data_IF_522726091286
#
_entry.id   IF_522726091286
#
_cell.length_a   1.000
_cell.length_b   1.000
_cell.length_c   1.000
_cell.angle_alpha   90.00
_cell.angle_beta   90.00
_cell.angle_gamma   90.00
#
_symmetry.space_group_name_H-M   'P 1'
#
loop_
_entity.id
_entity.type
_entity.pdbx_description
1 polymer ?
#
# COMPACT_ATOMS: atom_id res chain seq x y z
N UNK A 1 5.88 7.85 -5.65
CA UNK A 1 4.88 6.32 -5.31
C UNK A 1 6.32 6.19 -4.37
N UNK A 2 5.32 4.86 -3.48
CA UNK A 2 6.09 4.42 -2.85
C UNK A 2 6.25 3.04 -2.98
N UNK A 3 7.22 2.28 -3.60
CA UNK A 3 7.18 1.23 -4.69
C UNK A 3 6.66 1.56 -5.44
N UNK A 4 5.65 0.31 -5.93
CA UNK A 4 5.14 0.13 -7.40
C UNK A 4 3.52 0.51 -6.87
N UNK A 5 3.01 0.36 -5.72
CA UNK A 5 1.70 0.10 -5.09
C UNK A 5 1.27 1.39 -4.52
N UNK A 6 2.02 2.47 -4.06
CA UNK A 6 1.75 3.56 -3.21
C UNK A 6 1.61 4.85 -3.74
N UNK A 7 0.65 5.53 -3.98
CA UNK A 7 0.61 6.71 -5.04
C UNK A 7 -0.18 8.04 -4.07
N UNK A 8 1.24 9.07 -3.45
CA UNK A 8 0.27 10.27 -2.71
C UNK A 8 0.30 10.87 -3.66
N UNK A 9 -0.64 12.02 -3.64
CA UNK A 9 -1.20 13.06 -4.58
C UNK A 9 -0.88 14.19 -2.95
N UNK A 10 -0.23 15.15 -2.90
CA UNK A 10 -0.10 16.17 -1.98
C UNK A 10 -1.22 17.46 -2.33
N UNK A 11 -1.61 17.60 -1.54
CA UNK A 11 -2.15 19.56 -1.57
C UNK A 11 -0.98 20.57 -1.43
N UNK A 12 -0.39 21.44 -2.61
CA UNK A 12 1.29 21.69 -2.16
C UNK A 12 0.86 23.04 -2.79
N UNK A 13 -0.52 23.63 -2.84
CA UNK A 13 -1.08 25.32 -2.67
C UNK A 13 -1.30 25.33 -1.74
N UNK A 14 -0.72 26.64 -1.09
CA UNK A 14 -1.60 26.91 0.17
C UNK A 14 -2.90 27.14 0.09
N UNK A 15 -3.47 27.64 1.33
CA UNK A 15 -5.21 27.55 1.24
C UNK A 15 -5.96 27.18 0.40
N UNK A 16 -5.63 25.72 -0.16
CA UNK A 16 -6.40 25.06 -1.28
C UNK A 16 -6.95 23.70 -0.33
N UNK A 17 -7.89 23.07 -0.47
CA UNK A 17 -8.66 22.39 -0.10
C UNK A 17 -9.08 21.13 -0.99
N UNK A 18 -8.39 21.57 -2.51
CA UNK A 18 -8.46 20.34 -3.37
C UNK A 18 -6.71 20.52 -4.20
N UNK A 19 -6.49 18.93 -5.06
CA UNK A 19 -5.57 19.22 -5.96
C UNK A 19 -5.91 18.03 -7.01
N UNK A 20 -5.10 18.76 -8.33
CA UNK A 20 -5.65 18.66 -9.48
C UNK A 20 -4.23 17.43 -9.50
N UNK A 21 -4.90 15.83 -9.61
CA UNK A 21 -3.38 14.63 -9.43
C UNK A 21 -3.83 13.81 -10.31
N UNK A 22 -2.12 13.67 -11.13
CA UNK A 22 -2.60 12.35 -11.90
C UNK A 22 -2.57 11.23 -11.54
N UNK A 23 -3.86 10.11 -11.90
CA UNK A 23 -3.62 8.82 -11.50
C UNK A 23 -3.21 7.98 -13.03
N UNK A 24 -2.14 7.42 -13.09
CA UNK A 24 -1.55 6.31 -13.74
C UNK A 24 -2.70 5.43 -13.75
N UNK A 25 -2.59 4.84 -15.18
CA UNK A 25 -3.75 3.79 -15.71
C UNK A 25 -4.09 2.57 -14.75
N UNK A 26 -5.22 2.10 -14.97
CA UNK A 26 -5.21 0.93 -13.66
C UNK A 26 -6.30 1.60 -12.73
N UNK A 27 -6.52 0.28 -11.68
CA UNK A 27 -7.36 0.69 -10.13
C UNK A 27 -6.53 0.86 -8.83
N UNK A 28 -7.36 1.53 -8.51
CA UNK A 28 -6.93 2.39 -7.00
C UNK A 28 -7.71 2.46 -6.16
N UNK A 29 -7.49 2.03 -5.03
CA UNK A 29 -8.38 1.93 -4.14
C UNK A 29 -8.02 3.44 -2.99
N UNK A 30 -8.73 3.66 -3.22
CA UNK A 30 -8.68 5.13 -1.74
C UNK A 30 -8.30 4.28 -0.11
N UNK A 31 -6.86 4.88 0.42
CA UNK A 31 -6.75 4.66 1.92
C UNK A 31 -7.85 5.05 2.88
N UNK A 32 -8.45 6.00 2.91
CA UNK A 32 -9.61 6.04 4.20
C UNK A 32 -10.77 5.85 3.85
N UNK A 33 -11.56 5.33 2.57
CA UNK A 33 -12.54 5.12 2.17
C UNK A 33 -12.88 3.56 1.47
N UNK A 34 -11.90 3.28 1.16
CA UNK A 34 -11.62 1.59 0.47
C UNK A 34 -12.50 1.76 -0.71
N UNK A 35 -12.69 3.14 -1.59
CA UNK A 35 -13.21 2.97 -2.68
C UNK A 35 -12.28 2.84 -4.01
N UNK A 36 -13.15 2.12 -4.97
CA UNK A 36 -12.08 2.07 -6.18
C UNK A 36 -12.62 3.19 -7.28
N UNK A 37 -11.13 3.42 -7.49
CA UNK A 37 -11.24 4.50 -8.71
C UNK A 37 -10.53 3.57 -9.64
N UNK A 38 -10.99 3.50 -11.09
CA UNK A 38 -10.46 3.25 -12.27
C UNK A 38 -10.34 4.44 -13.21
N UNK A 39 -8.73 4.34 -13.38
CA UNK A 39 -8.38 5.43 -13.96
C UNK A 39 -7.72 4.77 -15.59
N UNK A 40 -7.62 5.57 -16.92
CA UNK A 40 -7.32 5.15 -18.13
C UNK A 40 -5.87 6.04 -18.19
N UNK A 41 -5.38 6.52 -17.12
CA UNK A 41 -4.01 7.32 -17.31
C UNK A 41 -4.30 8.55 -17.57
N UNK A 42 -5.16 9.67 -16.22
CA UNK A 42 -5.76 10.90 -16.83
C UNK A 42 -5.46 11.40 -15.69
N UNK A 43 -6.24 13.07 -15.35
CA UNK A 43 -6.13 14.03 -13.94
C UNK A 43 -7.67 13.52 -13.21
N UNK A 44 -8.00 13.73 -12.30
CA UNK A 44 -8.44 14.14 -11.56
C UNK A 44 -8.65 15.26 -10.33
N UNK A 45 -9.71 15.82 -10.09
CA UNK A 45 -9.94 17.18 -9.11
C UNK A 45 -10.05 15.88 -7.73
N UNK A 46 -9.07 15.90 -6.98
CA UNK A 46 -9.24 15.75 -5.29
C UNK A 46 -10.04 16.36 -5.01
N UNK A 47 -10.86 16.37 -4.15
CA UNK A 47 -10.79 17.44 -2.17
C UNK A 47 -10.21 16.90 -1.26
N UNK A 48 -9.76 17.23 -0.66
CA UNK A 48 -9.23 17.18 0.81
C UNK A 48 -9.21 17.88 1.68
N UNK A 49 -9.78 17.82 2.86
CA UNK A 49 -9.46 18.64 3.94
C UNK A 49 -8.64 19.07 4.49
N UNK A 50 -8.62 19.30 5.32
CA UNK A 50 -7.05 20.42 6.12
C UNK A 50 -6.39 19.77 6.58
N UNK A 51 -6.89 18.07 7.27
CA UNK A 51 -6.33 17.49 7.78
C UNK A 51 -5.66 16.00 7.16
N UNK A 52 -6.22 16.04 5.82
CA UNK A 52 -6.03 14.82 5.11
C UNK A 52 -5.31 14.62 4.12
N UNK A 53 -4.65 13.86 3.43
CA UNK A 53 -3.71 13.86 2.24
C UNK A 53 -4.16 12.60 1.43
N UNK A 54 -4.55 12.77 0.10
CA UNK A 54 -5.03 11.56 -0.99
C UNK A 54 -3.55 10.27 -0.87
N UNK A 55 -4.08 9.67 -0.33
CA UNK A 55 -3.24 8.15 -0.79
C UNK A 55 -4.13 6.95 -1.60
N UNK A 56 -3.44 6.73 -2.17
CA UNK A 56 -4.15 5.20 -3.20
C UNK A 56 -2.97 3.83 -3.51
N UNK A 57 -3.74 3.15 -3.07
CA UNK A 57 -2.76 1.67 -3.46
C UNK A 57 -3.76 1.25 -4.80
N UNK A 58 -2.75 1.02 -5.60
CA UNK A 58 -3.07 0.09 -6.71
C UNK A 58 -3.10 -0.98 -6.78
N UNK A 59 -4.15 -1.95 -7.18
CA UNK A 59 -4.62 -3.07 -7.18
C UNK A 59 -3.40 -3.86 -7.31
N UNK A 60 -3.95 -5.34 -7.16
CA UNK A 60 -2.85 -6.26 -6.74
C UNK A 60 -1.95 -6.61 -5.98
N UNK A 61 -1.67 -5.53 -4.92
CA UNK A 61 -0.85 -5.39 -3.81
C UNK A 61 -1.02 -5.74 -2.71
N UNK A 62 -0.39 -6.74 -2.22
CA UNK A 62 -0.40 -7.27 -0.33
C UNK A 62 0.56 -6.20 0.43
N UNK A 63 0.13 -5.38 1.32
CA UNK A 63 1.14 -4.41 1.56
C UNK A 63 0.72 -4.74 3.54
N UNK A 64 2.00 -4.80 3.74
CA UNK A 64 2.37 -5.35 5.22
C UNK A 64 2.47 -3.99 6.04
N UNK A 65 1.68 -3.90 6.76
CA UNK A 65 1.88 -2.58 8.00
C UNK A 65 1.70 -2.95 9.69
N UNK A 66 2.12 -2.33 10.31
CA UNK A 66 2.10 -2.39 11.90
C UNK A 66 0.97 -1.26 12.18
N UNK A 67 0.08 -1.85 13.25
CA UNK A 67 -0.04 -0.43 14.49
C UNK A 67 0.59 0.59 14.32
N UNK A 68 0.20 1.70 14.79
CA UNK A 68 0.90 2.58 15.06
C UNK A 68 1.07 2.72 16.60
N UNK A 69 2.08 3.04 16.81
CA UNK A 69 3.45 3.06 17.98
C UNK A 69 3.84 4.74 18.36
N UNK A 70 4.20 4.63 19.44
CA UNK A 70 5.00 5.74 19.63
C UNK A 70 6.25 5.98 18.95
N UNK A 71 7.16 4.65 19.19
CA UNK A 71 8.41 4.72 18.84
C UNK A 71 8.72 3.31 17.96
N UNK A 72 9.97 3.15 17.23
CA UNK A 72 10.12 1.97 16.08
C UNK A 72 10.46 0.99 17.30
N UNK A 73 10.77 0.75 18.66
CA UNK A 73 11.19 0.10 19.26
C UNK A 73 10.30 -1.05 19.56
N UNK A 74 8.64 -0.62 19.55
CA UNK A 74 7.87 -0.90 20.16
C UNK A 74 7.17 -1.44 18.68
N UNK A 75 7.52 -1.80 17.92
CA UNK A 75 7.64 -2.40 16.31
C UNK A 75 7.55 -4.06 16.74
N UNK A 76 9.02 -4.33 17.90
CA UNK A 76 9.37 -5.67 17.74
C UNK A 76 8.57 -6.36 18.38
N UNK A 77 7.40 -5.91 19.32
CA UNK A 77 6.65 -6.93 19.94
C UNK A 77 5.40 -7.11 19.24
N UNK A 78 5.33 -6.33 17.92
CA UNK A 78 3.77 -5.70 17.19
C UNK A 78 3.67 -6.61 16.21
N UNK A 79 2.04 -6.84 16.36
CA UNK A 79 1.34 -7.43 15.05
C UNK A 79 1.30 -6.86 14.19
N UNK A 80 1.46 -7.81 12.78
CA UNK A 80 1.69 -7.23 11.73
C UNK A 80 0.41 -7.47 10.81
N UNK A 81 -0.53 -6.56 10.51
CA UNK A 81 -1.60 -6.31 9.21
C UNK A 81 -1.16 -6.21 7.95
N UNK A 82 -1.98 -6.95 7.25
CA UNK A 82 -1.78 -6.93 5.61
C UNK A 82 -3.23 -6.12 4.95
N UNK A 83 -2.64 -5.26 4.15
CA UNK A 83 -3.41 -4.20 3.63
C UNK A 83 -3.79 -5.24 2.39
N UNK A 84 -4.47 -5.87 1.33
CA UNK A 84 -4.81 -6.51 0.29
C UNK A 84 -5.99 -5.60 -0.68
N UNK A 85 -5.20 -5.12 -1.87
CA UNK A 85 -5.92 -4.76 -2.79
C UNK A 85 -5.82 -5.70 -4.25
N UNK A 86 -7.12 -6.50 -4.64
CA UNK A 86 -7.42 -6.90 -5.96
C UNK A 86 -6.78 -7.07 -6.83
N UNK A 87 -6.72 -7.58 -8.02
CA UNK A 87 -6.23 -7.00 -9.41
C UNK A 87 -8.07 -7.76 -9.72
N UNK A 88 -7.60 -7.78 -11.45
CA UNK A 88 -9.13 -7.82 -12.05
C UNK A 88 -9.30 -9.31 -12.37
N UNK A 89 -8.50 -10.34 -12.22
CA UNK A 89 -7.89 -11.70 -11.74
C UNK A 89 -8.39 -11.89 -10.39
N UNK A 90 -8.94 -11.02 -9.29
CA UNK A 90 -9.02 -11.33 -7.66
C UNK A 90 -7.33 -11.75 -7.21
N UNK A 91 -6.09 -11.67 -7.91
CA UNK A 91 -5.09 -11.40 -7.57
C UNK A 91 -4.17 -10.85 -6.67
N UNK A 92 -3.21 -10.87 -6.45
CA UNK A 92 -2.53 -9.63 -5.24
C UNK A 92 -1.00 -10.62 -4.80
N UNK A 93 -0.01 -9.53 -4.85
CA UNK A 93 1.08 -10.33 -4.19
C UNK A 93 2.08 -9.28 -3.45
N UNK A 94 3.09 -9.31 -2.24
CA UNK A 94 3.62 -8.85 -1.55
C UNK A 94 4.73 -9.54 -1.12
N UNK A 95 5.34 -8.26 -0.10
CA UNK A 95 6.40 -9.15 0.76
C UNK A 95 7.07 -8.11 1.86
N UNK A 96 7.73 -9.21 3.03
CA UNK A 96 8.05 -8.46 4.22
C UNK A 96 9.43 -8.68 4.09
N UNK A 97 10.03 -8.02 4.26
CA UNK A 97 11.49 -8.30 4.58
C UNK A 97 11.64 -7.68 6.13
N UNK A 98 11.30 -8.54 7.41
CA UNK A 98 11.72 -8.84 8.61
C UNK A 98 13.61 -8.61 9.35
N UNK A 99 14.04 -7.88 10.14
CA UNK A 99 15.12 -7.97 10.98
C UNK A 99 15.39 -7.15 11.95
N UNK A 100 16.16 -7.32 13.21
CA UNK A 100 16.16 -7.11 13.64
C UNK A 100 16.42 -5.35 14.53
N UNK A 101 16.82 -4.77 13.03
CA UNK A 101 16.76 -3.27 12.78
C UNK A 101 17.67 -2.37 12.83
N UNK A 102 18.88 -3.08 13.80
CA UNK A 102 20.00 -2.42 14.07
C UNK A 102 21.48 -3.14 14.07
N UNK A 103 21.26 -4.34 13.71
CA UNK A 103 22.73 -4.99 13.40
C UNK A 103 23.30 -4.62 11.88
N UNK A 104 24.55 -5.13 11.36
CA UNK A 104 24.98 -4.28 9.62
C UNK A 104 25.15 -6.44 8.90
N UNK A 105 24.88 -5.70 7.99
CA UNK A 105 25.17 -6.76 7.22
C UNK A 105 23.68 -8.01 7.20
N UNK A 106 22.50 -8.04 7.75
CA UNK A 106 21.90 -8.77 8.47
C UNK A 106 21.16 -10.00 6.91
N UNK A 107 21.20 -8.71 5.83
CA UNK A 107 20.71 -9.36 4.66
C UNK A 107 22.18 -10.85 3.86
N UNK A 108 23.44 -10.25 4.48
CA UNK A 108 24.27 -11.10 3.67
C UNK A 108 24.80 -12.13 5.03
N UNK A 109 24.36 -11.82 6.00
CA UNK A 109 24.63 -13.22 7.25
C UNK A 109 23.25 -13.90 7.35
N UNK A 110 22.13 -13.49 6.36
CA UNK A 110 21.23 -14.47 6.69
C UNK A 110 20.43 -14.33 7.93
N UNK A 111 20.72 -13.24 8.84
CA UNK A 111 19.85 -12.65 9.92
C UNK A 111 18.54 -11.69 10.07
N UNK A 112 17.90 -12.30 8.83
CA UNK A 112 16.33 -11.69 8.38
C UNK A 112 15.32 -12.95 8.28
N UNK A 113 14.18 -12.25 8.18
CA UNK A 113 12.87 -13.27 7.90
C UNK A 113 12.61 -12.52 6.91
N UNK A 114 12.15 -13.30 5.38
CA UNK A 114 11.57 -12.56 4.18
C UNK A 114 10.37 -13.58 4.08
N UNK A 115 8.98 -13.02 3.84
CA UNK A 115 7.84 -13.27 3.86
C UNK A 115 7.01 -13.19 2.47
N UNK A 116 6.87 -14.02 1.76
CA UNK A 116 6.62 -13.54 0.39
C UNK A 116 5.03 -13.47 0.43
N UNK A 117 3.75 -12.81 -0.21
CA UNK A 117 2.65 -13.17 0.07
C UNK A 117 1.99 -13.12 -1.50
N UNK A 118 0.89 -14.16 -1.02
CA UNK A 118 0.11 -14.02 -2.87
C UNK A 118 -1.32 -14.79 -2.46
N UNK A 119 -1.86 -13.62 -3.26
CA UNK A 119 -3.76 -14.09 -3.19
C UNK A 119 -3.80 -15.02 -4.72
N UNK A 120 -4.11 -16.04 -4.82
CA UNK A 120 -4.75 -16.75 -6.01
C UNK A 120 -6.55 -17.18 -6.23
N UNK A 121 -7.13 -16.53 -7.69
CA UNK A 121 -7.94 -17.30 -7.22
C UNK A 121 -8.49 -18.95 -7.72
N UNK A 122 -8.95 -19.74 -6.91
CA UNK A 122 -8.64 -21.10 -7.20
C UNK A 122 -10.27 -21.78 -8.13
N UNK A 123 -10.53 -21.13 -8.85
CA UNK A 123 -11.43 -22.16 -9.55
C UNK A 123 -11.95 -23.09 -9.41
N UNK A 124 -12.54 -23.77 -8.37
CA UNK A 124 -12.70 -25.23 -7.99
C UNK A 124 -13.99 -25.99 -8.91
N UNK A 125 -13.16 -26.70 -10.20
CA UNK A 125 -14.42 -27.56 -11.04
C UNK A 125 -14.29 -28.58 -10.28
N UNK A 126 -15.31 -29.38 -9.84
CA UNK A 126 -15.03 -30.72 -9.29
C UNK A 126 -16.32 -31.26 -10.15
N UNK A 127 -16.51 -31.99 -11.05
CA UNK A 127 -17.35 -32.66 -12.13
C UNK A 127 -18.54 -33.47 -10.98
#
# INVERSE_FOLDING_TARGET
MWGSHILIIPVLEQNSTSVNGYLPAGRWWTWNTTSVLKSEGESFTFNTEIDEINIFVREGAIIPFSNEVMITKELQDSNFNLLITLDENSEANGELFWDDGDSADTQQKGKYNLMQFEVQHVSSIHF
#
